data_IF_003907673358
#
_entry.id   IF_003907673358
#
_cell.length_a   1.000
_cell.length_b   1.000
_cell.length_c   1.000
_cell.angle_alpha   90.00
_cell.angle_beta   90.00
_cell.angle_gamma   90.00
#
_symmetry.space_group_name_H-M   'P 1'
#
loop_
_entity.id
_entity.type
_entity.pdbx_description
1 polymer ?
#
# COMPACT_ATOMS: atom_id res chain seq x y z
N UNK A 1 67.34 14.10 -2.85
CA UNK A 1 66.37 13.60 -3.30
C UNK A 1 64.69 13.35 -2.68
N UNK A 2 64.23 14.17 -3.35
CA UNK A 2 62.54 14.26 -3.21
C UNK A 2 61.35 13.51 -3.59
N UNK A 3 60.78 12.75 -2.79
CA UNK A 3 60.07 12.22 -3.41
C UNK A 3 58.49 12.60 -3.12
N UNK A 4 58.09 12.73 -4.31
CA UNK A 4 56.56 13.09 -4.42
C UNK A 4 55.80 12.23 -4.42
N UNK A 5 54.78 12.39 -3.17
CA UNK A 5 53.68 10.71 -3.04
C UNK A 5 52.37 11.75 -3.72
N UNK A 6 51.93 11.58 -4.84
CA UNK A 6 50.72 11.89 -5.23
C UNK A 6 49.98 10.93 -5.22
N UNK A 7 48.75 11.59 -4.10
CA UNK A 7 47.93 10.65 -3.77
C UNK A 7 46.34 10.83 -5.00
N UNK A 8 45.89 9.83 -5.18
CA UNK A 8 44.94 9.60 -6.40
C UNK A 8 43.93 9.66 -5.21
N UNK A 9 42.87 10.88 -5.25
CA UNK A 9 41.31 10.90 -4.77
C UNK A 9 40.75 10.02 -5.71
N UNK A 10 40.25 8.36 -5.66
CA UNK A 10 39.25 8.40 -6.27
C UNK A 10 38.12 8.37 -6.08
N UNK A 11 37.15 9.39 -7.40
CA UNK A 11 35.84 10.05 -6.56
C UNK A 11 34.94 8.67 -7.40
N UNK A 12 34.37 7.98 -6.54
CA UNK A 12 33.42 6.81 -6.80
C UNK A 12 32.03 7.43 -7.29
N UNK A 13 31.75 7.88 -8.40
CA UNK A 13 30.71 8.49 -8.94
C UNK A 13 29.80 7.53 -8.82
N UNK A 14 28.88 7.41 -7.49
CA UNK A 14 27.57 6.08 -7.27
C UNK A 14 26.81 7.16 -8.52
N UNK A 15 26.54 6.80 -9.84
CA UNK A 15 25.80 6.93 -10.29
C UNK A 15 24.18 6.27 -9.50
N UNK A 16 23.40 6.83 -9.35
CA UNK A 16 21.87 6.52 -8.97
C UNK A 16 20.97 5.56 -9.77
N UNK A 17 20.83 4.19 -9.21
CA UNK A 17 20.47 3.69 -10.34
C UNK A 17 19.56 4.13 -10.08
N UNK A 18 18.45 4.46 -11.16
CA UNK A 18 16.93 5.00 -11.01
C UNK A 18 16.41 3.21 -10.36
N UNK A 19 16.05 3.61 -9.61
CA UNK A 19 14.61 2.19 -8.95
C UNK A 19 13.95 2.51 -10.08
N UNK A 20 13.15 1.86 -10.92
CA UNK A 20 12.42 1.98 -11.70
C UNK A 20 11.42 1.58 -10.53
N UNK A 21 10.20 2.83 -10.86
CA UNK A 21 9.36 2.21 -9.98
C UNK A 21 7.95 0.71 -9.93
N UNK A 22 8.12 0.24 -9.03
CA UNK A 22 7.57 -1.51 -9.49
C UNK A 22 5.74 -0.70 -9.82
N UNK A 23 5.69 -1.57 -10.83
CA UNK A 23 4.45 -1.65 -10.80
C UNK A 23 3.24 -2.67 -9.92
N UNK A 24 2.05 -1.69 -9.87
CA UNK A 24 1.00 -2.55 -8.53
C UNK A 24 -0.16 -2.36 -9.52
N UNK A 25 -0.83 -4.23 -9.41
CA UNK A 25 -2.05 -3.93 -9.59
C UNK A 25 -2.74 -4.19 -7.92
N UNK A 26 -3.62 -3.06 -7.43
CA UNK A 26 -4.46 -3.11 -6.43
C UNK A 26 -5.74 -2.94 -6.26
N UNK A 27 -6.17 -4.00 -5.90
CA UNK A 27 -7.92 -4.67 -5.84
C UNK A 27 -8.18 -4.37 -4.19
N UNK A 28 -9.00 -3.20 -4.25
CA UNK A 28 -9.83 -2.24 -2.76
C UNK A 28 -11.13 -3.32 -2.93
N UNK A 29 -11.12 -4.20 -1.59
CA UNK A 29 -12.15 -4.74 -1.03
C UNK A 29 -12.68 -4.05 0.19
N UNK A 30 -14.06 -3.43 -0.20
CA UNK A 30 -14.60 -2.54 0.75
C UNK A 30 -15.63 -2.95 1.47
N UNK A 31 -15.62 -3.30 2.68
CA UNK A 31 -17.15 -3.70 3.22
C UNK A 31 -18.18 -2.64 3.63
N UNK A 32 -19.39 -2.82 2.94
CA UNK A 32 -20.42 -2.66 3.19
C UNK A 32 -21.84 -3.19 3.51
N UNK A 33 -21.35 -4.42 4.94
CA UNK A 33 -22.17 -5.17 5.31
C UNK A 33 -23.07 -4.39 6.49
N UNK A 34 -24.02 -4.91 7.13
CA UNK A 34 -24.86 -4.53 7.66
C UNK A 34 -24.19 -3.91 9.50
N UNK A 35 -22.95 -4.60 9.80
CA UNK A 35 -22.60 -4.32 11.21
C UNK A 35 -22.05 -2.75 11.15
N UNK A 36 -21.48 -2.09 9.38
CA UNK A 36 -21.53 -0.68 9.71
C UNK A 36 -22.40 0.11 9.35
N UNK A 37 -22.93 1.16 10.44
CA UNK A 37 -23.89 2.09 10.13
C UNK A 37 -23.92 2.90 8.30
N UNK A 38 -24.70 3.39 8.01
CA UNK A 38 -24.57 3.86 7.06
C UNK A 38 -23.84 5.62 7.18
N UNK A 39 -23.41 6.40 8.20
CA UNK A 39 -22.49 7.18 8.51
C UNK A 39 -21.43 6.48 8.25
N UNK A 40 -20.50 5.83 9.12
CA UNK A 40 -19.89 5.28 9.18
C UNK A 40 -19.01 4.42 7.51
N UNK A 41 -20.68 3.96 6.88
CA UNK A 41 -19.70 3.68 5.64
C UNK A 41 -19.89 4.78 5.02
N UNK A 42 -20.55 5.91 4.83
CA UNK A 42 -20.02 7.31 4.61
C UNK A 42 -18.45 7.99 4.58
N UNK A 43 -18.31 7.70 6.17
CA UNK A 43 -16.74 7.93 5.93
C UNK A 43 -15.87 7.68 5.63
N UNK A 44 -15.95 5.92 5.69
CA UNK A 44 -15.18 5.17 4.72
C UNK A 44 -15.06 5.48 3.22
N UNK A 45 -16.03 5.78 2.78
CA UNK A 45 -16.04 6.18 0.85
C UNK A 45 -15.05 7.68 0.70
N UNK A 46 -16.06 8.61 1.73
CA UNK A 46 -15.29 9.65 1.65
C UNK A 46 -14.08 9.58 1.69
N UNK A 47 -13.50 8.83 2.75
CA UNK A 47 -11.33 8.76 3.21
C UNK A 47 -11.35 8.34 1.73
N UNK A 48 -11.46 7.54 0.89
CA UNK A 48 -11.42 6.42 0.09
C UNK A 48 -10.92 7.55 -1.50
N UNK A 49 -12.18 8.01 -1.30
CA UNK A 49 -12.36 9.46 -2.30
C UNK A 49 -11.10 10.46 -2.11
N UNK A 50 -11.20 10.84 -1.12
CA UNK A 50 -9.86 11.73 -0.32
C UNK A 50 -8.61 11.45 -1.06
N UNK A 51 -8.46 10.16 -0.11
CA UNK A 51 -6.58 9.83 -0.23
C UNK A 51 -6.40 9.39 -1.40
N UNK A 52 -7.72 8.62 -2.06
CA UNK A 52 -7.34 7.94 -3.44
C UNK A 52 -7.15 9.14 -4.67
N UNK A 53 -7.94 10.08 -4.41
CA UNK A 53 -7.43 11.50 -5.35
C UNK A 53 -6.44 12.29 -5.32
N UNK A 54 -5.49 12.39 -3.76
CA UNK A 54 -4.33 12.57 -3.87
C UNK A 54 -3.18 12.18 -4.52
N UNK A 55 -2.67 13.10 -5.62
CA UNK A 55 -1.70 12.71 -6.46
C UNK A 55 -0.03 12.55 -5.66
N UNK A 56 -0.11 12.83 -4.39
CA UNK A 56 1.29 12.35 -3.54
C UNK A 56 1.31 11.15 -2.99
N UNK A 57 0.03 10.56 -2.82
CA UNK A 57 -0.34 9.57 -2.63
C UNK A 57 -0.87 8.14 -2.94
N UNK A 58 -1.82 8.59 -4.24
CA UNK A 58 -1.84 7.42 -5.62
C UNK A 58 -0.95 8.46 -7.02
N UNK A 59 0.11 7.79 -7.28
CA UNK A 59 0.50 8.10 -8.59
C UNK A 59 -0.02 8.37 -9.70
N UNK A 60 -0.07 9.30 -10.69
CA UNK A 60 -0.92 9.37 -12.12
C UNK A 60 0.32 8.93 -13.33
N UNK A 61 0.76 8.34 -13.25
CA UNK A 61 2.15 7.85 -14.18
C UNK A 61 2.06 6.71 -14.61
N UNK A 62 0.82 6.16 -14.34
CA UNK A 62 0.41 4.47 -14.93
C UNK A 62 1.05 3.87 -14.10
N UNK A 63 1.98 4.22 -13.10
CA UNK A 63 2.82 2.91 -12.35
C UNK A 63 1.46 2.22 -11.59
N UNK A 64 0.35 2.43 -11.05
CA UNK A 64 -0.41 1.41 -10.26
C UNK A 64 -1.64 1.48 -10.99
N UNK A 65 -2.12 0.03 -11.07
CA UNK A 65 -3.80 0.23 -11.63
C UNK A 65 -4.10 0.00 -10.41
N UNK A 66 -5.52 0.21 -10.59
CA UNK A 66 -6.90 0.06 -9.43
C UNK A 66 -7.93 -0.97 -9.78
N UNK A 67 -8.27 -1.80 -8.91
CA UNK A 67 -9.83 -2.50 -8.87
C UNK A 67 -11.00 -1.96 -7.80
N UNK A 68 -12.08 -1.98 -7.79
CA UNK A 68 -12.75 -2.15 -6.57
C UNK A 68 -13.74 -2.83 -6.29
N UNK A 69 -13.75 -3.28 -5.14
CA UNK A 69 -15.43 -4.27 -5.21
C UNK A 69 -15.44 -3.54 -4.18
N UNK A 70 -16.99 -3.80 -3.72
CA UNK A 70 -17.97 -3.71 -2.70
C UNK A 70 -18.48 -5.09 -2.11
N UNK A 71 -18.07 -5.18 -1.10
CA UNK A 71 -18.82 -6.43 -0.58
C UNK A 71 -19.42 -6.76 0.68
N UNK A 72 -20.24 -7.57 0.66
CA UNK A 72 -21.44 -7.75 1.69
C UNK A 72 -21.77 -9.34 1.94
N UNK A 73 -23.37 -9.19 1.69
CA UNK A 73 -23.67 -10.74 1.83
C UNK A 73 -22.98 -11.47 0.35
N UNK A 74 -22.94 -10.52 -0.68
CA UNK A 74 -22.34 -10.24 -2.19
C UNK A 74 -21.18 -9.53 -2.62
N UNK A 75 -20.59 -9.96 -3.54
CA UNK A 75 -19.59 -9.32 -4.27
C UNK A 75 -20.34 -8.69 -5.24
N UNK A 76 -19.73 -7.39 -5.20
CA UNK A 76 -19.90 -6.32 -6.33
C UNK A 76 -18.75 -5.65 -6.83
N UNK A 77 -18.61 -5.47 -8.08
CA UNK A 77 -17.62 -4.98 -8.77
C UNK A 77 -18.01 -3.59 -8.99
N UNK A 78 -17.25 -2.90 -8.29
CA UNK A 78 -17.52 -1.31 -8.77
C UNK A 78 -16.88 -0.70 -9.75
N UNK A 79 -15.10 -0.93 -9.93
CA UNK A 79 -14.57 -0.56 -10.52
C UNK A 79 -13.32 -1.38 -11.48
N UNK A 80 -13.43 -1.85 -12.52
CA UNK A 80 -12.93 -2.71 -13.01
C UNK A 80 -11.20 -2.31 -13.41
N UNK A 81 -9.86 -3.73 -12.67
CA UNK A 81 -8.86 -3.22 -13.20
C UNK A 81 -8.51 -1.98 -14.15
N UNK A 82 -7.86 -0.79 -14.19
CA UNK A 82 -7.74 0.45 -14.82
C UNK A 82 -6.69 1.08 -14.34
N UNK A 83 -5.45 1.15 -15.14
CA UNK A 83 -4.29 1.47 -15.18
C UNK A 83 -4.58 3.71 -14.61
N UNK A 84 -4.39 3.72 -13.24
CA UNK A 84 -4.42 5.24 -12.98
C UNK A 84 -3.72 6.27 -13.39
N UNK A 85 -4.32 6.69 -13.84
CA UNK A 85 -3.37 8.75 -14.51
C UNK A 85 -4.45 9.72 -14.39
N UNK A 86 -3.38 10.69 -15.28
CA UNK A 86 -4.65 12.00 -15.37
C UNK A 86 -6.00 11.79 -15.66
N UNK A 87 -6.49 10.56 -16.71
CA UNK A 87 -7.70 10.57 -17.59
C UNK A 87 -8.66 9.64 -17.05
N UNK A 88 -8.49 8.83 -16.02
CA UNK A 88 -8.98 7.48 -15.42
C UNK A 88 -8.84 8.21 -14.13
N UNK A 89 -8.46 8.62 -13.39
CA UNK A 89 -8.50 9.04 -12.07
C UNK A 89 -10.19 9.57 -12.13
N UNK A 90 -10.52 10.10 -12.41
CA UNK A 90 -11.98 10.87 -12.10
C UNK A 90 -13.23 9.53 -12.53
N UNK A 91 -12.70 8.89 -13.00
CA UNK A 91 -13.68 7.39 -13.06
C UNK A 91 -13.41 6.81 -12.44
N UNK A 92 -12.03 6.49 -11.30
CA UNK A 92 -12.27 6.02 -10.32
C UNK A 92 -12.71 6.33 -9.43
N UNK A 93 -12.55 7.83 -8.87
CA UNK A 93 -13.57 8.67 -7.99
C UNK A 93 -14.99 8.72 -8.19
N UNK A 94 -15.10 8.88 -9.16
CA UNK A 94 -16.59 9.17 -9.18
C UNK A 94 -17.35 7.47 -9.10
N UNK A 95 -16.32 6.27 -9.48
CA UNK A 95 -17.46 4.58 -9.24
C UNK A 95 -17.24 4.60 -7.70
N UNK A 96 -16.35 4.64 -6.80
CA UNK A 96 -15.97 4.83 -5.65
C UNK A 96 -17.37 5.64 -4.91
N UNK A 97 -17.21 7.08 -5.00
CA UNK A 97 -18.60 7.84 -4.66
C UNK A 97 -19.66 7.64 -4.53
N UNK A 98 -20.11 6.66 -5.79
CA UNK A 98 -20.90 6.53 -6.52
C UNK A 98 -21.70 5.20 -6.12
N UNK A 99 -20.63 4.62 -4.66
CA UNK A 99 -21.49 3.44 -4.17
C UNK A 99 -22.46 3.73 -3.20
N UNK A 100 -23.41 2.43 -3.35
CA UNK A 100 -24.58 2.32 -1.88
C UNK A 100 -24.11 1.33 -1.23
N UNK A 101 -24.19 1.60 0.00
CA UNK A 101 -24.28 0.22 0.81
C UNK A 101 -25.23 -0.59 0.85
N UNK A 102 -25.11 -1.79 0.60
CA UNK A 102 -25.78 -3.09 0.28
C UNK A 102 -26.07 -3.44 1.55
N UNK A 103 -25.29 -3.71 2.39
CA UNK A 103 -25.38 -3.90 4.14
C UNK A 103 -26.08 -5.81 4.69
N UNK A 104 -26.33 -6.08 5.58
CA UNK A 104 -26.55 -7.73 5.46
C UNK A 104 -25.42 -8.20 6.24
N UNK A 105 -25.04 -9.54 5.31
CA UNK A 105 -24.08 -10.39 6.00
C UNK A 105 -22.93 -9.23 5.69
N UNK A 106 -21.57 -10.35 5.88
CA UNK A 106 -19.99 -10.32 5.58
C UNK A 106 -19.36 -11.21 4.92
N UNK A 107 -19.22 -11.08 3.83
CA UNK A 107 -18.78 -11.97 2.55
C UNK A 107 -16.84 -11.58 2.18
N UNK A 108 -16.18 -11.70 3.33
CA UNK A 108 -14.69 -11.86 3.01
C UNK A 108 -13.99 -12.42 1.78
N UNK A 109 -14.47 -14.02 2.07
CA UNK A 109 -13.76 -14.59 1.58
C UNK A 109 -13.95 -14.62 0.02
N UNK A 110 -15.39 -14.38 -0.56
CA UNK A 110 -15.44 -13.95 -1.92
C UNK A 110 -14.99 -12.62 -2.35
N UNK A 111 -14.97 -11.62 -1.66
CA UNK A 111 -14.02 -10.65 -1.74
C UNK A 111 -12.69 -11.28 -2.44
N UNK A 112 -11.47 -11.24 -1.56
CA UNK A 112 -10.70 -11.82 -2.08
C UNK A 112 -10.69 -12.85 -2.98
N UNK A 113 -11.63 -14.23 -3.57
CA UNK A 113 -11.65 -14.76 -4.76
C UNK A 113 -12.04 -13.64 -5.63
N UNK A 114 -13.21 -13.25 -5.76
CA UNK A 114 -12.88 -12.04 -7.29
C UNK A 114 -11.97 -11.64 -6.99
N UNK A 115 -11.34 -10.93 -6.20
CA UNK A 115 -10.23 -9.76 -6.90
C UNK A 115 -9.12 -11.00 -7.08
N UNK A 116 -8.88 -11.66 -6.59
CA UNK A 116 -7.71 -12.48 -7.13
C UNK A 116 -8.18 -12.67 -8.55
N UNK A 117 -9.10 -13.19 -9.27
CA UNK A 117 -9.32 -13.73 -10.48
C UNK A 117 -9.21 -12.82 -11.58
N UNK A 118 -9.19 -11.31 -11.17
CA UNK A 118 -9.55 -10.48 -11.98
C UNK A 118 -8.10 -9.63 -12.15
N UNK A 119 -7.56 -9.47 -11.04
CA UNK A 119 -5.93 -9.43 -10.95
C UNK A 119 -4.97 -10.42 -11.88
N UNK A 120 -5.40 -11.68 -11.62
CA UNK A 120 -4.57 -12.45 -12.47
C UNK A 120 -5.06 -13.19 -13.63
N UNK A 121 -6.19 -12.42 -14.07
CA UNK A 121 -6.50 -12.63 -15.72
C UNK A 121 -5.77 -12.02 -16.37
N UNK A 122 -5.22 -10.63 -15.44
CA UNK A 122 -4.49 -9.64 -16.86
C UNK A 122 -4.76 -8.77 -17.25
N UNK A 123 -5.63 -8.48 -17.86
CA UNK A 123 -6.57 -8.21 -18.75
C UNK A 123 -5.63 -6.74 -19.38
N UNK A 124 -4.97 -6.17 -18.93
CA UNK A 124 -3.91 -5.01 -19.27
C UNK A 124 -2.02 -5.35 -19.53
N UNK A 125 -2.00 -6.78 -19.56
CA UNK A 125 -0.82 -7.26 -19.25
C UNK A 125 0.29 -6.95 -18.69
N UNK A 126 0.01 -6.20 -17.48
CA UNK A 126 0.77 -6.38 -16.25
C UNK A 126 1.39 -7.14 -15.17
N UNK A 127 1.97 -8.65 -16.08
CA UNK A 127 2.44 -9.84 -15.40
C UNK A 127 3.53 -9.19 -14.13
N UNK A 128 4.27 -8.51 -14.29
CA UNK A 128 5.84 -7.67 -13.56
C UNK A 128 4.92 -7.05 -12.89
N UNK A 129 3.52 -6.56 -12.70
CA UNK A 129 3.18 -5.77 -11.36
C UNK A 129 2.84 -6.64 -10.54
N UNK A 130 3.54 -6.21 -9.08
CA UNK A 130 3.16 -6.77 -7.77
C UNK A 130 1.22 -6.76 -7.64
N UNK A 131 1.14 -7.58 -7.82
CA UNK A 131 -0.98 -7.80 -6.91
C UNK A 131 -0.93 -8.09 -5.85
N UNK A 132 -1.81 -7.07 -5.36
CA UNK A 132 -2.02 -6.50 -4.10
C UNK A 132 -3.22 -6.73 -3.74
N UNK A 133 -4.20 -7.41 -2.37
CA UNK A 133 -5.45 -7.36 -2.41
C UNK A 133 -5.80 -6.82 -0.76
N UNK A 134 -6.24 -5.77 -0.98
CA UNK A 134 -6.44 -5.06 0.37
C UNK A 134 -8.14 -5.10 0.98
N UNK A 135 -8.13 -5.72 1.72
CA UNK A 135 -9.62 -5.81 2.92
C UNK A 135 -10.02 -5.03 3.77
N UNK A 136 -10.86 -4.06 3.65
CA UNK A 136 -11.25 -2.87 4.58
C UNK A 136 -12.29 -4.00 5.33
N UNK A 137 -12.83 -4.36 6.85
CA UNK A 137 -13.93 -4.24 7.27
C UNK A 137 -13.94 -4.16 9.06
N UNK A 138 -15.21 -3.92 9.15
CA UNK A 138 -15.44 -3.81 10.87
C UNK A 138 -15.78 -4.88 11.35
N UNK A 139 -15.92 -6.42 10.81
CA UNK A 139 -16.34 -7.39 11.36
C UNK A 139 -15.23 -8.95 10.64
N UNK A 140 -16.63 -9.97 10.98
CA UNK A 140 -15.44 -11.07 10.32
C UNK A 140 -17.21 -11.87 9.40
N UNK A 141 -16.48 -12.79 8.72
CA UNK A 141 -16.76 -13.78 7.92
C UNK A 141 -18.44 -14.11 8.34
N UNK A 142 -19.29 -13.84 7.73
CA UNK A 142 -20.90 -14.45 8.32
C UNK A 142 -21.82 -15.36 7.33
N UNK A 143 -21.13 -15.39 6.01
CA UNK A 143 -21.67 -16.22 4.88
C UNK A 143 -20.47 -17.73 4.65
N UNK A 144 -21.07 -18.92 4.22
CA UNK A 144 -20.63 -19.74 3.76
C UNK A 144 -19.05 -19.63 3.05
N UNK A 145 -18.11 -19.67 4.38
CA UNK A 145 -16.39 -19.29 3.24
C UNK A 145 -15.48 -19.68 4.02
N UNK A 146 -14.50 -19.62 3.83
CA UNK A 146 -13.34 -19.18 4.61
C UNK A 146 -11.95 -18.32 4.16
N UNK A 147 -12.41 -16.97 4.45
CA UNK A 147 -11.26 -15.86 4.09
C UNK A 147 -9.97 -16.74 4.21
N UNK A 148 -9.36 -17.05 5.52
CA UNK A 148 -7.82 -17.77 5.86
C UNK A 148 -7.27 -18.74 4.34
N UNK A 149 -8.14 -19.86 4.04
CA UNK A 149 -8.18 -20.18 2.80
C UNK A 149 -8.51 -19.46 1.51
N UNK A 150 -9.41 -18.35 1.46
CA UNK A 150 -8.93 -17.69 -0.13
C UNK A 150 -8.23 -17.12 -0.09
N UNK A 151 -7.64 -16.39 0.86
CA UNK A 151 -6.20 -15.73 1.16
C UNK A 151 -5.11 -16.67 1.04
N UNK A 152 -4.43 -17.48 1.17
CA UNK A 152 -3.85 -18.49 1.26
C UNK A 152 -3.62 -19.15 -0.32
N UNK A 153 -4.93 -19.16 -1.10
CA UNK A 153 -5.18 -19.97 -2.26
C UNK A 153 -4.82 -18.57 -2.89
N UNK A 154 -5.05 -17.69 -3.00
CA UNK A 154 -4.95 -16.17 -3.65
C UNK A 154 -3.37 -15.74 -3.38
N UNK A 155 -2.29 -16.06 -2.42
CA UNK A 155 -1.11 -16.12 -2.53
C UNK A 155 -0.36 -17.42 -3.04
N UNK A 156 -0.89 -18.17 -3.11
CA UNK A 156 -0.67 -19.70 -3.85
C UNK A 156 -0.80 -19.72 -5.57
N UNK A 157 -1.34 -18.83 -6.03
CA UNK A 157 -1.53 -18.66 -6.97
C UNK A 157 -0.79 -17.13 -7.69
N UNK A 158 -0.63 -16.82 -7.19
CA UNK A 158 0.31 -15.34 -7.44
C UNK A 158 0.06 -14.03 -6.95
N UNK A 159 -1.04 -13.98 -5.87
CA UNK A 159 -1.17 -12.77 -5.39
C UNK A 159 0.03 -12.36 -4.44
N UNK A 160 0.97 -11.35 -4.69
CA UNK A 160 2.07 -11.48 -3.80
C UNK A 160 1.82 -10.64 -2.44
N UNK A 161 0.32 -10.01 -2.26
CA UNK A 161 -0.14 -9.57 -0.95
C UNK A 161 -1.75 -9.54 -0.48
N UNK A 162 -1.63 -10.24 0.42
CA UNK A 162 -3.43 -9.96 0.80
C UNK A 162 -3.68 -9.79 2.76
N UNK A 163 -4.13 -8.39 2.22
CA UNK A 163 -3.77 -7.71 3.29
C UNK A 163 -5.10 -7.07 3.57
N UNK A 164 -5.16 -6.58 5.52
CA UNK A 164 -6.13 -6.28 6.17
C UNK A 164 -5.92 -4.99 6.46
N UNK A 165 -7.04 -4.39 6.78
CA UNK A 165 -7.07 -3.16 7.26
C UNK A 165 -8.76 -3.08 8.83
N UNK A 166 -8.83 -3.26 9.63
CA UNK A 166 -9.65 -3.71 10.56
C UNK A 166 -10.40 -2.52 11.62
N UNK A 167 -11.50 -2.43 10.75
CA UNK A 167 -12.19 -0.83 11.77
C UNK A 167 -12.75 -1.83 13.04
N UNK A 168 -12.28 -0.90 14.32
CA UNK A 168 -12.58 -0.89 15.19
C UNK A 168 -12.94 -2.52 15.68
N UNK A 169 -13.67 -2.67 17.75
CA UNK A 169 -13.42 -3.59 18.21
C UNK A 169 -13.96 -5.22 17.37
N UNK A 170 -14.61 -5.17 16.78
CA UNK A 170 -15.53 -6.22 15.78
C UNK A 170 -14.69 -6.87 14.95
N UNK A 171 -13.60 -6.12 14.26
CA UNK A 171 -12.72 -6.65 13.40
C UNK A 171 -12.05 -7.67 13.90
N UNK A 172 -11.66 -8.95 12.86
CA UNK A 172 -10.92 -9.74 13.09
C UNK A 172 -10.10 -10.40 11.43
N UNK A 173 -8.76 -9.97 11.77
CA UNK A 173 -7.91 -10.01 10.88
C UNK A 173 -7.05 -11.48 11.12
N UNK A 174 -7.23 -12.40 11.42
CA UNK A 174 -6.99 -13.56 11.96
C UNK A 174 -6.82 -14.55 10.51
N UNK A 175 -7.66 -13.99 9.14
CA UNK A 175 -7.03 -14.80 8.10
C UNK A 175 -5.83 -14.33 7.31
N UNK A 176 -5.74 -12.77 7.32
CA UNK A 176 -4.23 -12.50 6.64
C UNK A 176 -3.41 -13.32 6.51
N UNK A 177 -2.60 -13.69 5.80
CA UNK A 177 -1.55 -14.86 5.82
C UNK A 177 -0.12 -13.86 6.49
N UNK A 178 0.77 -14.53 6.32
CA UNK A 178 2.13 -14.40 6.80
C UNK A 178 2.92 -13.73 5.66
N UNK A 179 3.62 -12.81 6.07
CA UNK A 179 4.34 -11.89 5.36
C UNK A 179 2.97 -10.31 4.50
N UNK A 180 2.08 -10.86 4.45
CA UNK A 180 0.74 -9.99 4.18
C UNK A 180 1.00 -8.86 5.56
N UNK A 181 0.51 -7.27 5.27
CA UNK A 181 0.34 -6.49 6.41
C UNK A 181 -1.29 -6.42 7.38
N UNK A 182 -0.93 -6.15 7.95
CA UNK A 182 -2.10 -5.96 8.93
C UNK A 182 -2.24 -4.82 9.74
N UNK A 183 -3.48 -4.02 9.14
CA UNK A 183 -3.26 -2.31 10.21
C UNK A 183 -4.92 -2.30 10.98
N UNK A 184 -5.12 -1.67 11.85
CA UNK A 184 -5.98 -2.15 12.87
C UNK A 184 -6.55 -0.35 13.12
N UNK A 185 -7.55 -0.07 13.37
CA UNK A 185 -7.40 1.12 13.34
C UNK A 185 -8.68 1.15 14.85
N UNK A 186 -8.92 2.14 15.65
CA UNK A 186 -9.94 2.09 16.68
C UNK A 186 -11.45 2.60 16.29
N UNK A 187 -11.74 3.51 14.95
CA UNK A 187 -12.78 3.59 14.38
C UNK A 187 -12.75 4.28 13.07
N UNK A 188 -14.08 4.60 12.47
CA UNK A 188 -13.89 5.06 10.77
C UNK A 188 -13.36 6.43 10.94
N UNK A 189 -13.40 6.85 12.19
CA UNK A 189 -12.78 8.69 12.06
C UNK A 189 -11.22 8.23 12.26
N UNK A 190 -10.53 7.03 12.34
CA UNK A 190 -9.18 7.09 12.52
C UNK A 190 -8.91 6.70 10.99
N UNK A 191 -9.65 6.28 10.17
CA UNK A 191 -9.82 5.59 9.09
C UNK A 191 -9.06 6.03 7.88
N UNK A 192 -8.84 7.40 7.21
CA UNK A 192 -8.24 7.98 6.50
C UNK A 192 -6.51 8.03 6.73
N UNK A 193 -6.31 8.56 7.65
CA UNK A 193 -4.54 8.65 8.14
C UNK A 193 -4.41 7.57 7.37
N UNK A 194 -4.73 6.06 8.28
CA UNK A 194 -4.04 4.47 8.04
C UNK A 194 -4.28 4.20 6.40
N UNK A 195 -5.60 4.52 6.12
CA UNK A 195 -5.19 4.63 4.45
C UNK A 195 -4.45 4.89 3.75
N UNK A 196 -4.36 6.52 3.55
CA UNK A 196 -3.24 7.10 3.47
C UNK A 196 -1.90 6.40 3.79
N UNK A 197 -1.16 6.21 5.26
CA UNK A 197 0.20 5.68 5.52
C UNK A 197 -0.34 3.66 4.61
N UNK A 198 -0.94 3.27 3.97
CA UNK A 198 -1.31 2.08 3.78
C UNK A 198 -0.78 1.87 1.90
N UNK A 199 -1.94 3.04 1.44
CA UNK A 199 -1.67 3.17 0.15
C UNK A 199 -0.03 3.86 -0.49
N UNK A 200 0.24 4.69 0.61
CA UNK A 200 2.13 5.31 0.52
C UNK A 200 2.86 4.12 0.41
N UNK A 201 2.48 3.38 1.15
CA UNK A 201 3.18 1.40 1.08
C UNK A 201 3.55 1.23 0.36
N UNK A 202 2.10 0.60 -0.20
CA UNK A 202 2.34 -0.24 -1.62
C UNK A 202 2.49 0.10 -2.74
N UNK A 203 2.11 1.75 -3.04
CA UNK A 203 2.50 2.02 -4.28
C UNK A 203 3.58 2.96 -4.25
N UNK A 204 4.60 2.83 -3.64
CA UNK A 204 5.80 3.31 -3.55
C UNK A 204 5.31 5.09 -3.23
N UNK A 205 4.64 5.54 -2.88
CA UNK A 205 3.41 6.79 -2.67
C UNK A 205 5.06 7.80 -2.03
N UNK A 206 5.09 9.19 -2.53
CA UNK A 206 6.28 9.76 -1.67
C UNK A 206 5.68 10.19 -0.43
N UNK A 207 6.09 9.49 0.42
CA UNK A 207 5.87 10.99 1.49
C UNK A 207 7.33 11.08 2.39
N UNK A 208 7.48 12.73 2.41
CA UNK A 208 8.21 13.25 2.56
C UNK A 208 9.32 12.86 3.99
N UNK A 209 10.01 11.92 3.85
CA UNK A 209 11.36 11.39 5.07
C UNK A 209 10.90 12.46 6.38
N UNK A 210 10.63 12.53 7.27
CA UNK A 210 11.17 13.40 8.42
C UNK A 210 12.73 13.18 8.20
N UNK A 211 13.50 14.06 8.52
CA UNK A 211 14.83 14.80 7.92
C UNK A 211 15.96 13.32 8.78
N UNK A 212 15.88 12.36 9.52
CA UNK A 212 16.22 11.57 9.91
C UNK A 212 17.24 10.33 8.74
N UNK A 213 16.59 10.35 7.50
CA UNK A 213 17.62 9.96 7.03
C UNK A 213 18.66 10.41 6.65
N UNK A 214 18.70 11.90 6.84
CA UNK A 214 19.55 12.89 6.26
C UNK A 214 20.92 12.80 7.80
N UNK A 215 20.64 12.47 8.88
CA UNK A 215 20.93 12.41 10.45
C UNK A 215 21.69 11.09 10.07
N UNK A 216 21.75 9.85 9.41
CA UNK A 216 22.29 8.53 9.12
C UNK A 216 23.61 9.04 8.10
N UNK A 217 23.44 9.40 7.17
CA UNK A 217 24.18 10.52 6.34
C UNK A 217 25.51 10.94 6.85
N UNK A 218 25.40 12.16 7.74
CA UNK A 218 26.42 13.15 8.33
C UNK A 218 26.86 12.57 9.27
N UNK A 219 26.42 11.19 10.36
CA UNK A 219 27.23 10.65 11.21
C UNK A 219 28.53 10.21 10.96
N UNK A 220 28.77 9.36 9.83
CA UNK A 220 29.52 8.65 9.30
C UNK A 220 30.92 9.46 8.67
N UNK A 221 30.26 10.74 8.29
CA UNK A 221 31.50 12.01 8.25
C UNK A 221 32.21 11.68 9.44
N UNK A 222 31.40 12.44 10.36
CA UNK A 222 31.93 13.11 11.57
C UNK A 222 33.19 12.34 12.39
N UNK A 223 33.16 10.69 12.14
CA UNK A 223 34.26 10.10 13.13
C UNK A 223 35.37 9.82 12.15
N UNK A 224 35.11 9.98 10.97
CA UNK A 224 37.10 9.96 10.02
C UNK A 224 38.04 11.25 10.33
N UNK A 225 37.59 12.01 10.95
CA UNK A 225 38.24 13.14 11.30
C UNK A 225 39.12 13.66 12.14
N UNK A 226 39.29 12.51 13.50
CA UNK A 226 40.22 12.30 14.36
C UNK A 226 40.78 11.11 14.97
N UNK A 227 41.69 11.35 14.28
CA UNK A 227 43.41 10.30 14.78
C UNK A 227 44.09 10.91 14.16
N UNK A 228 45.34 11.25 15.37
CA UNK A 228 46.59 11.48 14.85
C UNK A 228 47.07 12.90 15.00
N UNK A 229 47.12 13.91 15.87
CA UNK A 229 48.02 15.07 16.13
C UNK A 229 49.17 14.56 16.56
N UNK A 230 50.04 14.21 15.99
CA UNK A 230 51.45 13.95 17.01
C UNK A 230 51.87 14.93 17.51
N UNK A 231 52.35 15.35 18.96
CA UNK A 231 52.98 15.95 19.57
C UNK A 231 54.61 15.66 19.41
N UNK A 232 54.76 17.16 19.52
CA UNK A 232 56.29 17.16 18.90
C UNK A 232 56.84 18.87 19.71
N UNK A 233 57.56 18.48 20.95
CA UNK A 233 58.01 19.62 21.53
C UNK A 233 58.91 18.86 22.90
N UNK A 234 60.50 19.12 23.21
CA UNK A 234 61.62 19.80 22.55
C UNK A 234 62.59 19.13 23.69
N UNK A 235 63.81 19.05 23.26
CA UNK A 235 64.89 19.22 23.29
C UNK A 235 65.98 18.73 22.18
#
# INVERSE_FOLDING_TARGET
MRRLVAFIVAAVILIPLAAQAALVDLALCIDGSGSISSSNFNLQKDAYVSVLNNASVLPRDGSVAVAVYLFSADVIQVYDLTVIDNTTISGLISAINGMTQTGGLTDIAGAIDAARDELLSDPDGRSAADKIIDVSTDGIQTVPGDPAAAATNAIALGIDYVNGLGIGPGANLSWVPTGSNKWMVDSFDDFEDTLEDKIVTETGGVIPEPATLLLLGSGLLGLGGLSFRKRKQKA
#
